data_IF_762462797581
#
_entry.id   IF_762462797581
#
_cell.length_a   1.000
_cell.length_b   1.000
_cell.length_c   1.000
_cell.angle_alpha   90.00
_cell.angle_beta   90.00
_cell.angle_gamma   90.00
#
_symmetry.space_group_name_H-M   'P 1'
#
loop_
_entity.id
_entity.type
_entity.pdbx_description
1 polymer ?
#
# COMPACT_ATOMS: atom_id res chain seq x y z
N UNK A 1 19.79 -2.00 -8.03
CA UNK A 1 19.57 -0.87 -7.03
C UNK A 1 17.67 -1.00 -6.66
N UNK A 2 17.56 -1.03 -4.84
CA UNK A 2 15.96 -0.86 -4.55
C UNK A 2 15.64 0.28 -5.02
N UNK A 3 14.19 0.47 -5.11
CA UNK A 3 14.22 1.76 -5.22
C UNK A 3 12.59 1.98 -4.89
N UNK A 4 11.63 2.96 -4.31
CA UNK A 4 10.33 2.71 -3.66
C UNK A 4 9.98 3.46 -2.29
N UNK A 5 8.88 3.42 -2.03
CA UNK A 5 8.63 4.39 -0.58
C UNK A 5 9.02 4.05 0.61
N UNK A 6 9.07 2.53 0.63
CA UNK A 6 9.49 2.30 1.66
C UNK A 6 11.21 2.35 1.70
N UNK A 7 11.65 2.34 0.72
CA UNK A 7 13.32 2.62 0.87
C UNK A 7 13.94 3.67 0.66
N UNK A 8 13.20 4.93 0.54
CA UNK A 8 13.22 5.82 0.18
C UNK A 8 12.90 6.36 2.13
N UNK A 9 11.70 5.88 2.50
CA UNK A 9 11.59 6.22 4.25
C UNK A 9 12.45 5.34 5.32
N UNK A 10 12.92 4.20 5.11
CA UNK A 10 13.81 3.18 5.47
C UNK A 10 15.34 4.26 5.70
N UNK A 11 15.57 4.76 4.67
CA UNK A 11 17.19 5.54 4.25
C UNK A 11 16.83 6.85 5.00
N UNK A 12 15.61 7.77 5.17
CA UNK A 12 15.28 8.71 5.90
C UNK A 12 15.70 8.69 7.34
N UNK A 13 14.89 7.40 8.12
CA UNK A 13 15.00 6.84 9.31
C UNK A 13 16.31 6.51 9.82
N UNK A 14 16.81 6.12 8.90
CA UNK A 14 18.49 5.96 9.05
C UNK A 14 19.20 6.99 9.72
N UNK A 15 19.34 8.32 8.54
CA UNK A 15 19.67 9.16 8.56
C UNK A 15 19.07 10.24 10.24
N UNK A 16 17.89 10.34 10.52
CA UNK A 16 17.45 10.69 11.44
C UNK A 16 18.10 10.00 13.00
N UNK A 17 18.29 8.86 12.84
CA UNK A 17 18.81 7.66 13.69
C UNK A 17 20.60 7.94 14.16
N UNK A 18 21.23 8.91 12.38
CA UNK A 18 22.38 8.95 12.44
C UNK A 18 23.32 7.28 12.13
N UNK A 19 22.56 6.72 11.56
CA UNK A 19 23.13 5.41 11.09
C UNK A 19 22.43 5.09 9.77
N UNK A 20 23.54 4.17 8.94
CA UNK A 20 23.57 3.98 7.83
C UNK A 20 22.22 2.71 7.59
N UNK A 21 21.82 2.96 6.43
CA UNK A 21 20.75 1.76 6.48
C UNK A 21 21.18 0.67 4.79
N UNK A 22 21.32 -0.48 5.27
CA UNK A 22 21.70 -1.87 4.20
C UNK A 22 20.49 -2.62 3.86
N UNK A 23 19.96 -2.22 2.39
CA UNK A 23 18.80 -3.23 2.23
C UNK A 23 19.48 -3.78 1.62
N UNK A 24 18.45 -5.32 2.20
CA UNK A 24 18.28 -6.83 1.96
C UNK A 24 17.09 -7.16 1.09
N UNK A 25 17.56 -7.49 0.42
CA UNK A 25 15.46 -8.36 -0.33
C UNK A 25 15.72 -9.90 -0.48
N UNK A 26 14.70 -10.06 0.25
CA UNK A 26 14.09 -11.21 0.81
C UNK A 26 12.98 -11.57 0.68
N UNK A 27 12.37 -13.17 -0.06
CA UNK A 27 10.98 -12.97 -0.54
C UNK A 27 10.36 -12.69 1.04
N UNK A 28 8.79 -12.19 0.63
CA UNK A 28 8.18 -11.98 1.79
C UNK A 28 7.72 -12.60 3.11
N UNK A 29 7.53 -13.94 2.88
CA UNK A 29 7.76 -15.22 3.73
C UNK A 29 8.67 -15.38 4.53
N UNK A 30 9.85 -14.85 4.27
CA UNK A 30 11.13 -15.00 4.77
C UNK A 30 11.50 -13.76 5.68
N UNK A 31 10.63 -13.01 5.44
CA UNK A 31 10.95 -11.80 6.10
C UNK A 31 10.93 -11.71 7.81
N UNK A 32 9.46 -12.25 8.36
CA UNK A 32 9.42 -12.19 9.85
C UNK A 32 10.17 -13.51 10.15
N UNK A 33 10.59 -14.42 9.98
CA UNK A 33 11.46 -15.75 10.56
C UNK A 33 12.77 -14.96 9.99
N UNK A 34 13.32 -14.15 9.09
CA UNK A 34 15.20 -13.38 9.33
C UNK A 34 14.98 -12.07 10.33
N UNK A 35 14.08 -11.84 10.68
CA UNK A 35 13.68 -10.48 11.69
C UNK A 35 13.94 -11.37 12.79
N UNK A 36 13.25 -12.48 13.37
CA UNK A 36 13.32 -13.56 14.30
C UNK A 36 14.24 -13.72 14.90
N UNK A 37 15.59 -14.41 13.56
CA UNK A 37 16.70 -14.91 13.73
C UNK A 37 17.72 -13.90 14.02
N UNK A 38 17.68 -12.78 13.61
CA UNK A 38 18.86 -11.34 13.61
C UNK A 38 19.70 -11.33 12.58
N UNK A 39 19.14 -11.88 11.39
CA UNK A 39 19.74 -11.89 10.05
C UNK A 39 19.23 -10.50 9.48
N UNK A 40 18.14 -9.69 9.87
CA UNK A 40 17.71 -8.22 9.59
C UNK A 40 17.34 -7.76 10.86
N UNK A 41 17.30 -6.30 10.94
CA UNK A 41 17.37 -5.34 12.27
C UNK A 41 15.84 -4.80 12.16
N UNK A 42 15.19 -4.77 10.53
CA UNK A 42 13.61 -4.05 10.92
C UNK A 42 13.36 -4.42 9.07
N UNK A 43 12.35 -4.64 8.94
CA UNK A 43 10.98 -5.11 8.20
C UNK A 43 10.61 -3.76 7.57
N UNK A 44 10.51 -3.60 6.12
CA UNK A 44 10.15 -2.54 5.48
C UNK A 44 9.69 -2.70 4.27
N UNK A 45 8.39 -2.91 4.05
CA UNK A 45 7.81 -3.87 2.94
C UNK A 45 7.09 -4.11 2.49
N UNK A 46 5.84 -2.86 2.88
CA UNK A 46 4.59 -2.50 3.01
C UNK A 46 3.47 -3.76 3.63
N UNK A 47 4.41 -4.17 4.83
CA UNK A 47 3.74 -4.96 5.63
C UNK A 47 2.44 -4.78 6.49
N UNK A 48 1.46 -5.16 6.71
CA UNK A 48 0.03 -4.78 7.11
C UNK A 48 0.81 -5.57 8.92
N UNK A 49 0.12 -4.33 9.70
CA UNK A 49 0.60 -4.66 10.88
C UNK A 49 -0.20 -5.26 11.76
N UNK A 50 -1.36 -6.57 11.04
CA UNK A 50 -1.98 -7.59 11.30
C UNK A 50 -2.01 -8.03 12.76
N UNK A 51 -2.81 -8.66 13.88
CA UNK A 51 -2.81 -9.29 15.05
C UNK A 51 -1.76 -10.35 15.47
N UNK A 52 -2.30 -11.31 14.00
CA UNK A 52 -1.49 -12.22 13.75
C UNK A 52 0.45 -12.39 14.01
N UNK A 53 1.02 -11.05 13.31
CA UNK A 53 1.93 -10.21 13.12
C UNK A 53 2.44 -9.78 14.40
N UNK A 54 1.39 -9.26 14.78
CA UNK A 54 1.96 -8.43 16.37
C UNK A 54 2.26 -9.56 17.52
N UNK A 55 1.88 -10.89 17.59
CA UNK A 55 2.29 -11.99 18.19
C UNK A 55 3.55 -12.12 18.14
N UNK A 56 4.41 -12.42 16.82
CA UNK A 56 5.77 -12.45 16.35
C UNK A 56 6.82 -11.50 16.61
N UNK A 57 6.51 -10.10 15.92
CA UNK A 57 7.42 -8.92 15.65
C UNK A 57 6.72 -7.86 16.47
N UNK A 58 7.17 -6.93 16.83
CA UNK A 58 6.84 -5.52 17.20
C UNK A 58 6.54 -4.40 16.00
N UNK A 59 5.70 -3.74 15.75
CA UNK A 59 5.21 -2.83 14.74
C UNK A 59 5.55 -1.40 15.47
N UNK A 60 6.29 -0.74 14.45
CA UNK A 60 5.94 1.03 14.51
C UNK A 60 4.36 1.08 14.67
N UNK A 61 4.77 2.46 14.57
CA UNK A 61 3.43 3.26 14.05
C UNK A 61 3.04 3.07 12.90
N UNK A 62 2.04 2.73 12.33
CA UNK A 62 1.65 3.29 10.73
C UNK A 62 2.32 4.29 10.42
N UNK A 63 2.49 4.00 9.36
CA UNK A 63 3.35 5.24 8.38
C UNK A 63 2.87 5.02 7.17
N UNK A 64 1.47 4.12 6.60
CA UNK A 64 0.63 3.89 5.45
C UNK A 64 -0.29 3.82 5.68
N UNK A 65 -2.02 4.38 5.50
CA UNK A 65 -2.92 3.30 5.87
C UNK A 65 -3.39 3.26 4.12
N UNK A 66 -3.19 2.23 3.65
CA UNK A 66 -3.87 1.74 2.37
C UNK A 66 -4.99 1.13 2.50
N UNK A 67 -5.64 1.35 1.31
CA UNK A 67 -7.15 1.43 1.15
C UNK A 67 -7.33 -0.05 -0.20
N UNK A 68 -8.43 0.31 -0.28
CA UNK A 68 -8.91 0.04 -2.15
C UNK A 68 -9.88 0.88 -2.09
N UNK A 69 -9.46 1.27 -3.96
CA UNK A 69 -9.99 2.21 -4.69
C UNK A 69 -11.08 2.12 -5.69
N UNK A 70 -12.15 2.18 -6.42
CA UNK A 70 -12.61 2.37 -7.04
C UNK A 70 -12.12 2.78 -8.65
N UNK A 71 -11.46 2.35 -10.20
CA UNK A 71 -11.09 2.97 -10.64
C UNK A 71 -11.93 2.62 -11.82
N UNK A 72 -12.21 3.86 -12.71
CA UNK A 72 -13.15 3.55 -14.33
C UNK A 72 -11.80 4.09 -14.70
N UNK A 73 -12.84 4.08 -16.40
CA UNK A 73 -12.36 4.86 -17.85
C UNK A 73 -12.42 6.73 -17.02
N UNK A 74 -11.73 7.27 -18.06
CA UNK A 74 -11.74 8.71 -17.91
C UNK A 74 -13.24 9.21 -18.29
N UNK A 75 -13.84 8.47 -19.15
CA UNK A 75 -15.22 8.95 -19.89
C UNK A 75 -16.19 8.21 -19.01
N UNK A 76 -15.97 7.23 -17.81
CA UNK A 76 -17.28 6.89 -17.05
C UNK A 76 -18.04 8.22 -16.53
N UNK A 77 -19.16 8.22 -16.81
CA UNK A 77 -20.05 8.89 -15.74
C UNK A 77 -21.27 8.20 -14.66
N UNK A 78 -21.19 6.79 -14.70
CA UNK A 78 -21.94 6.41 -14.11
C UNK A 78 -21.70 5.70 -12.53
N UNK A 79 -20.69 5.39 -12.65
CA UNK A 79 -20.13 4.63 -11.11
C UNK A 79 -19.04 6.07 -10.26
N UNK A 80 -19.34 6.39 -9.45
CA UNK A 80 -18.60 7.43 -8.29
C UNK A 80 -18.25 6.57 -7.28
N UNK A 81 -18.40 5.79 -6.93
CA UNK A 81 -17.91 5.05 -6.47
C UNK A 81 -18.12 3.34 -5.95
N UNK A 82 -17.73 2.85 -4.63
CA UNK A 82 -18.59 1.20 -4.45
C UNK A 82 -20.04 1.13 -4.42
N UNK A 83 -20.41 2.57 -3.83
CA UNK A 83 -22.30 1.72 -3.97
C UNK A 83 -22.82 2.32 -5.39
N UNK A 84 -22.40 2.18 -6.30
CA UNK A 84 -22.45 2.23 -7.95
C UNK A 84 -21.90 0.81 -8.33
N UNK A 85 -21.55 0.00 -7.53
CA UNK A 85 -20.87 -1.36 -8.29
C UNK A 85 -21.88 -2.40 -8.49
N UNK A 86 -23.33 -2.43 -8.17
CA UNK A 86 -24.07 -3.31 -8.76
C UNK A 86 -24.18 -3.74 -9.96
N UNK A 87 -24.57 -4.96 -10.16
CA UNK A 87 -24.77 -5.15 -11.86
C UNK A 87 -23.63 -4.78 -12.45
N UNK A 88 -22.33 -4.36 -11.64
CA UNK A 88 -21.39 -4.28 -12.79
C UNK A 88 -20.44 -5.56 -13.16
N UNK A 89 -19.84 -5.36 -13.88
CA UNK A 89 -18.30 -6.53 -13.99
C UNK A 89 -17.35 -5.88 -13.14
N UNK A 90 -16.85 -5.91 -12.51
CA UNK A 90 -15.69 -5.38 -11.83
C UNK A 90 -14.44 -6.26 -11.72
N UNK A 91 -13.32 -6.32 -12.39
CA UNK A 91 -11.72 -6.97 -11.98
C UNK A 91 -11.33 -6.54 -10.53
N UNK A 92 -10.71 -7.77 -9.84
CA UNK A 92 -10.05 -7.18 -9.25
C UNK A 92 -9.11 -8.55 -8.96
N UNK A 93 -7.76 -8.18 -8.48
CA UNK A 93 -6.87 -9.13 -8.43
C UNK A 93 -7.26 -10.38 -7.27
N UNK A 94 -6.79 -11.52 -6.93
CA UNK A 94 -7.25 -12.78 -7.14
C UNK A 94 -6.70 -12.63 -5.33
N UNK A 95 -7.37 -13.07 -4.75
CA UNK A 95 -6.57 -13.58 -3.21
C UNK A 95 -6.79 -12.21 -2.16
N UNK A 96 -7.01 -11.20 -2.98
CA UNK A 96 -6.92 -9.92 -2.46
C UNK A 96 -8.26 -9.27 -1.47
N UNK A 97 -8.77 -8.29 -0.36
CA UNK A 97 -9.68 -7.75 0.24
C UNK A 97 -10.50 -7.27 -0.90
N UNK A 98 -9.93 -6.34 -2.32
CA UNK A 98 -10.65 -6.08 -3.36
C UNK A 98 -12.17 -7.34 -4.23
N UNK A 99 -11.76 -8.52 -4.23
CA UNK A 99 -12.48 -9.73 -4.53
C UNK A 99 -13.89 -9.42 -3.42
N UNK A 100 -13.54 -9.37 -2.31
CA UNK A 100 -14.72 -9.42 -0.90
C UNK A 100 -15.48 -7.87 -1.52
N UNK A 101 -14.52 -6.87 -1.44
CA UNK A 101 -15.59 -5.78 -1.32
C UNK A 101 -16.48 -5.57 -2.32
N UNK A 102 -15.84 -6.06 -3.74
CA UNK A 102 -16.45 -5.95 -5.18
C UNK A 102 -17.85 -6.62 -5.37
N UNK A 103 -18.02 -8.04 -3.78
CA UNK A 103 -18.39 -8.68 -4.28
C UNK A 103 -19.92 -8.53 -3.15
N UNK A 104 -19.09 -7.46 -1.95
CA UNK A 104 -20.10 -7.03 -1.37
C UNK A 104 -21.41 -6.34 -1.50
N UNK A 105 -20.45 -5.92 -2.58
CA UNK A 105 -21.06 -3.94 -3.48
C UNK A 105 -22.15 -4.59 -4.12
N UNK A 106 -22.06 -5.83 -4.47
CA UNK A 106 -23.34 -6.83 -5.47
C UNK A 106 -22.49 -6.53 -6.93
N UNK A 107 -21.69 -6.27 -6.94
CA UNK A 107 -20.76 -6.86 -8.34
C UNK A 107 -20.81 -7.98 -8.55
N UNK A 108 -20.69 -8.23 -10.30
CA UNK A 108 -20.13 -9.43 -10.97
C UNK A 108 -18.17 -9.62 -11.20
N UNK A 109 -17.72 -10.26 -10.11
CA UNK A 109 -16.12 -10.19 -9.96
C UNK A 109 -15.48 -10.77 -10.86
N UNK A 110 -14.55 -10.10 -12.07
CA UNK A 110 -13.47 -11.62 -12.33
C UNK A 110 -12.05 -10.93 -11.94
N UNK A 111 -11.91 -12.19 -11.62
CA UNK A 111 -10.23 -12.33 -10.75
C UNK A 111 -9.39 -11.79 -11.71
N UNK A 112 -8.26 -11.63 -12.01
CA UNK A 112 -6.56 -11.69 -12.46
C UNK A 112 -5.49 -11.74 -11.74
N UNK A 113 -5.08 -12.78 -12.09
CA UNK A 113 -3.28 -13.01 -11.41
C UNK A 113 -2.36 -11.14 -11.46
N UNK A 114 -2.66 -10.85 -12.32
CA UNK A 114 -1.97 -9.61 -12.09
C UNK A 114 -2.18 -8.39 -12.23
N UNK A 115 -2.39 -7.25 -12.17
CA UNK A 115 -2.85 -5.73 -12.17
C UNK A 115 -2.91 -5.05 -12.86
N UNK A 116 -1.74 -5.82 -14.25
CA UNK A 116 -1.32 -5.24 -15.26
C UNK A 116 -2.62 -5.97 -16.26
N UNK A 117 -3.08 -6.78 -15.97
CA UNK A 117 -4.14 -7.25 -16.80
C UNK A 117 -5.57 -6.61 -16.13
N UNK A 118 -5.91 -6.33 -14.97
CA UNK A 118 -7.14 -5.55 -14.85
C UNK A 118 -6.86 -4.56 -15.42
N UNK A 119 -5.99 -3.67 -15.81
CA UNK A 119 -5.85 -2.13 -16.37
C UNK A 119 -5.98 -2.63 -17.97
N UNK A 120 -5.52 -3.43 -18.70
CA UNK A 120 -5.78 -3.72 -20.02
C UNK A 120 -7.63 -3.90 -20.15
N UNK A 121 -7.97 -4.76 -19.08
CA UNK A 121 -9.63 -5.44 -19.28
C UNK A 121 -10.73 -4.20 -19.00
N UNK A 122 -9.74 -3.28 -17.89
CA UNK A 122 -10.32 -1.81 -17.78
C UNK A 122 -10.71 -0.79 -19.11
N UNK A 123 -9.36 -0.83 -19.52
CA UNK A 123 -8.99 -0.10 -20.96
C UNK A 123 -10.19 -0.81 -21.97
N UNK A 124 -9.91 -2.05 -22.15
CA UNK A 124 -10.86 -2.45 -23.38
C UNK A 124 -11.97 -2.77 -23.20
N UNK A 125 -12.92 -1.92 -21.82
CA UNK A 125 -14.45 -2.13 -21.85
C UNK A 125 -14.64 -3.74 -21.29
N UNK A 126 -14.12 -4.63 -21.07
CA UNK A 126 -14.37 -5.76 -20.58
C UNK A 126 -14.44 -5.93 -19.02
N UNK A 127 -14.32 -5.21 -18.40
CA UNK A 127 -14.64 -4.83 -16.92
C UNK A 127 -15.18 -2.87 -16.98
N UNK A 128 -16.36 -3.05 -16.02
CA UNK A 128 -16.74 -1.30 -16.19
C UNK A 128 -16.10 -0.75 -15.30
N UNK A 129 -15.47 -1.57 -13.89
CA UNK A 129 -14.60 -1.51 -12.66
C UNK A 129 -13.77 -1.64 -12.93
N UNK A 130 -12.43 -1.41 -11.70
CA UNK A 130 -11.53 -2.33 -11.19
C UNK A 130 -11.41 -1.90 -9.32
N UNK A 131 -11.47 -2.69 -8.65
CA UNK A 131 -11.10 -2.57 -7.32
C UNK A 131 -10.00 -2.86 -6.58
N UNK A 132 -8.91 -2.00 -6.25
CA UNK A 132 -7.20 -2.26 -6.14
C UNK A 132 -6.94 -1.26 -4.98
N UNK A 133 -5.78 -1.96 -4.95
CA UNK A 133 -4.82 -1.24 -3.68
C UNK A 133 -4.99 0.62 -3.95
N UNK A 134 -5.38 1.52 -3.23
CA UNK A 134 -5.23 2.69 -3.51
C UNK A 134 -3.76 3.10 -3.91
N UNK A 135 -2.93 2.33 -2.89
CA UNK A 135 -1.36 3.09 -3.66
C UNK A 135 -0.79 2.77 -5.08
N UNK A 136 -1.26 1.50 -5.31
CA UNK A 136 -1.43 0.56 -7.01
C UNK A 136 -1.66 1.72 -7.50
N UNK A 137 -3.10 1.99 -7.40
CA UNK A 137 -3.91 3.06 -8.24
C UNK A 137 -3.26 4.37 -8.37
N UNK A 138 -2.74 5.24 -7.31
CA UNK A 138 -2.40 5.96 -6.94
C UNK A 138 -0.96 6.27 -8.02
N UNK A 139 0.14 5.26 -7.71
CA UNK A 139 1.33 4.95 -8.45
C UNK A 139 0.81 4.79 -10.01
N UNK A 140 0.09 4.16 -10.15
CA UNK A 140 -0.26 3.77 -11.93
C UNK A 140 -0.94 5.44 -12.87
N UNK A 141 -1.55 5.88 -11.95
CA UNK A 141 -2.21 7.32 -12.46
C UNK A 141 -1.07 8.14 -12.59
N UNK A 142 0.04 8.10 -11.73
CA UNK A 142 1.20 8.95 -11.79
C UNK A 142 2.19 8.44 -12.97
N UNK A 143 2.49 7.37 -13.15
CA UNK A 143 3.00 6.89 -14.35
C UNK A 143 2.33 6.98 -15.57
N UNK A 144 0.67 7.96 -15.88
CA UNK A 144 0.45 8.46 -17.12
C UNK A 144 -1.03 7.12 -17.29
N UNK A 145 -1.31 6.71 -16.25
CA UNK A 145 -2.91 5.93 -16.32
C UNK A 145 -3.57 6.83 -16.30
N UNK A 146 -3.65 8.09 -15.57
CA UNK A 146 -4.68 9.35 -15.58
C UNK A 146 -4.95 9.75 -17.12
N UNK A 147 -4.20 9.63 -18.29
CA UNK A 147 -4.71 9.69 -19.20
C UNK A 147 -6.23 9.24 -19.68
N UNK A 148 -6.19 8.01 -19.47
CA UNK A 148 -7.54 6.64 -19.93
C UNK A 148 -8.13 6.33 -18.56
N UNK A 149 -7.66 6.65 -17.37
CA UNK A 149 -8.23 5.96 -16.14
C UNK A 149 -8.21 7.15 -15.44
N UNK A 150 -9.58 7.02 -13.87
CA UNK A 150 -9.37 7.88 -12.95
C UNK A 150 -9.97 6.65 -11.77
N UNK A 151 -9.68 7.77 -10.70
CA UNK A 151 -10.25 6.77 -9.54
C UNK A 151 -11.32 7.68 -9.18
N UNK A 152 -12.52 7.11 -8.68
CA UNK A 152 -13.95 7.70 -8.31
C UNK A 152 -14.05 7.35 -6.87
N UNK A 153 -14.80 8.25 -6.26
CA UNK A 153 -15.48 8.21 -4.96
C UNK A 153 -14.50 7.75 -3.87
N UNK A 154 -14.86 7.42 -2.32
CA UNK A 154 -14.14 7.61 -1.15
C UNK A 154 -13.19 6.19 -1.43
N UNK A 155 -11.84 5.85 -0.35
CA UNK A 155 -11.53 4.89 -0.42
C UNK A 155 -12.31 4.19 0.68
N UNK A 156 -11.94 2.35 0.59
CA UNK A 156 -12.40 1.19 1.87
C UNK A 156 -10.95 1.48 2.49
N UNK A 157 -10.89 1.93 3.46
CA UNK A 157 -9.57 1.19 4.49
C UNK A 157 -9.33 -0.35 4.89
N UNK A 158 -8.29 -0.47 4.54
CA UNK A 158 -7.55 -1.99 5.23
C UNK A 158 -7.80 -2.03 6.26
N UNK A 159 -7.95 -3.55 6.93
CA UNK A 159 -8.15 -3.49 8.55
C UNK A 159 -7.26 -3.17 8.87
N UNK A 160 -5.92 -3.38 8.33
CA UNK A 160 -4.54 -2.87 9.53
C UNK A 160 -3.83 -1.71 8.40
N UNK A 161 -3.12 -0.79 9.20
CA UNK A 161 -2.34 -0.15 8.73
C UNK A 161 -0.95 -0.74 8.47
N UNK A 162 -0.15 -0.03 7.28
CA UNK A 162 1.33 -0.52 6.96
C UNK A 162 2.21 0.06 8.15
N UNK A 163 2.94 -0.91 8.60
CA UNK A 163 4.14 -0.48 9.48
C UNK A 163 5.27 -1.30 9.27
N UNK A 164 6.41 -0.76 9.39
CA UNK A 164 7.89 -1.45 9.92
C UNK A 164 7.89 -2.09 10.88
N UNK A 165 8.62 -3.35 10.99
CA UNK A 165 9.01 -4.56 11.84
C UNK A 165 10.01 -4.23 12.78
N UNK A 166 9.96 -4.84 13.57
CA UNK A 166 11.60 -4.77 15.06
C UNK A 166 11.16 -6.16 15.39
N UNK A 167 11.92 -6.74 16.13
CA UNK A 167 12.42 -7.96 16.99
C UNK A 167 11.55 -7.57 18.31
N UNK A 168 10.89 -8.20 18.82
CA UNK A 168 10.67 -7.68 20.31
C UNK A 168 11.28 -7.90 21.22
N UNK A 169 12.80 -8.28 20.76
CA UNK A 169 13.88 -8.50 21.53
C UNK A 169 14.41 -6.79 21.68
N UNK A 170 14.15 -6.12 20.71
CA UNK A 170 14.79 -4.56 20.45
C UNK A 170 13.71 -3.32 20.82
N UNK A 171 13.06 -3.39 21.85
CA UNK A 171 12.24 -2.04 22.46
C UNK A 171 13.06 -0.89 22.11
N UNK A 172 14.24 -0.88 21.97
CA UNK A 172 14.84 0.49 22.26
C UNK A 172 15.13 1.21 20.95
N UNK A 173 15.32 0.27 19.87
CA UNK A 173 14.81 0.18 18.48
C UNK A 173 13.68 0.49 17.98
N UNK A 174 12.61 0.31 18.38
CA UNK A 174 11.18 0.46 17.95
C UNK A 174 10.87 1.89 18.51
N UNK A 175 11.47 2.23 19.98
CA UNK A 175 11.43 3.65 20.06
C UNK A 175 12.27 4.07 19.12
N UNK A 176 13.20 4.12 18.91
CA UNK A 176 14.21 4.77 18.25
C UNK A 176 13.57 5.20 16.57
N UNK A 177 13.17 4.34 16.40
CA UNK A 177 12.50 3.95 14.35
C UNK A 177 10.98 5.20 14.87
N UNK A 178 10.15 4.85 16.10
CA UNK A 178 8.86 5.61 16.09
C UNK A 178 9.43 6.86 15.92
N UNK A 179 10.29 7.52 16.38
CA UNK A 179 10.60 8.98 16.82
C UNK A 179 11.37 9.29 15.76
N UNK A 180 11.79 8.37 14.97
CA UNK A 180 12.58 9.38 13.68
C UNK A 180 10.77 9.28 12.98
N UNK A 181 10.09 7.98 12.82
CA UNK A 181 8.92 8.74 12.11
C UNK A 181 8.58 9.80 12.10
N UNK A 182 7.82 9.93 13.55
CA UNK A 182 7.41 11.34 13.87
C UNK A 182 7.70 12.36 13.73
N UNK A 183 9.34 12.34 13.87
CA UNK A 183 10.35 13.96 12.88
C UNK A 183 10.43 13.72 11.92
N UNK A 184 10.16 12.88 10.90
CA UNK A 184 10.07 12.84 9.38
C UNK A 184 8.52 13.73 9.00
N UNK A 185 7.70 13.06 10.04
CA UNK A 185 6.31 13.90 9.46
C UNK A 185 6.18 14.89 9.80
N UNK A 186 6.86 15.54 11.32
CA UNK A 186 6.47 16.99 11.66
C UNK A 186 7.59 18.15 10.46
N UNK A 187 8.99 17.68 9.84
CA UNK A 187 9.40 18.26 9.26
C UNK A 187 9.11 18.42 7.60
N UNK A 188 8.39 17.67 7.09
CA UNK A 188 8.09 17.32 5.94
C UNK A 188 8.67 16.42 5.08
N UNK A 189 9.35 15.80 5.72
CA UNK A 189 10.25 14.93 4.57
C UNK A 189 9.10 13.51 4.28
N UNK A 190 8.10 13.39 5.24
CA UNK A 190 7.20 12.41 4.73
C UNK A 190 6.35 12.77 3.25
N UNK A 191 5.89 14.08 4.10
CA UNK A 191 4.89 14.11 2.57
C UNK A 191 5.59 14.10 1.75
N UNK A 192 6.98 14.35 1.42
CA UNK A 192 8.01 15.11 0.21
C UNK A 192 7.72 13.72 -0.37
N UNK A 193 8.30 12.84 0.57
CA UNK A 193 8.24 11.02 -0.01
C UNK A 193 7.32 10.08 -0.58
N UNK A 194 6.28 10.53 0.02
CA UNK A 194 4.73 10.01 -0.36
C UNK A 194 4.32 10.84 -1.62
N UNK A 195 4.42 12.60 -1.81
CA UNK A 195 4.22 12.78 -3.38
C UNK A 195 5.05 12.86 -3.88
N UNK A 196 6.22 12.42 -4.17
CA UNK A 196 7.01 11.39 -4.51
C UNK A 196 7.08 10.09 -5.49
N UNK A 197 6.21 9.52 -4.75
CA UNK A 197 5.68 8.00 -5.13
C UNK A 197 4.39 8.05 -5.49
N UNK A 198 3.32 9.02 -4.71
CA UNK A 198 1.94 8.81 -5.27
C UNK A 198 1.42 9.48 -5.82
N UNK A 199 2.07 10.64 -6.43
CA UNK A 199 1.66 11.68 -7.06
C UNK A 199 1.03 12.83 -6.19
N UNK A 200 0.27 12.92 -4.90
CA UNK A 200 -0.35 13.34 -4.14
C UNK A 200 0.13 13.74 -2.47
N UNK A 201 -0.57 14.85 -2.23
CA UNK A 201 -0.22 14.65 -0.48
C UNK A 201 -0.92 13.65 0.31
N UNK A 202 0.00 13.87 1.68
CA UNK A 202 -0.92 12.69 2.67
C UNK A 202 -1.85 13.06 3.00
N UNK A 203 -2.85 12.48 3.05
CA UNK A 203 -4.17 12.67 3.59
C UNK A 203 -3.84 12.88 5.13
N UNK A 204 -4.30 13.86 5.87
CA UNK A 204 -4.02 14.63 7.49
C UNK A 204 -5.32 13.40 8.02
#
# INVERSE_FOLDING_TARGET
KYIGFDIDLANAIGEKMGTKVEVKSLGFDALIPALRSGQIDMIASGMDATPERQKQVSFTEPYFQDGYSVVVRKDNTNINGFDDLKGRTVGSQVGTKGVDLATEAGATVKQYDANSQGWMELQSGTCDAVVINTSVALYYMKEGGDKDLKIVGDAKKADAGIAMAVSKDKPELLEKVNKALADLKADGTYAKLYKKWFGVDPKA
#
